data_IF_613884173889
#
_entry.id   IF_613884173889
#
_cell.length_a   1.000
_cell.length_b   1.000
_cell.length_c   1.000
_cell.angle_alpha   90.00
_cell.angle_beta   90.00
_cell.angle_gamma   90.00
#
_symmetry.space_group_name_H-M   'P 1'
#
loop_
_entity.id
_entity.type
_entity.pdbx_description
1 polymer ?
#
# COMPACT_ATOMS: atom_id res chain seq x y z
N UNK A 1 -20.94 13.44 13.16
CA UNK A 1 -20.50 11.89 13.25
C UNK A 1 -18.93 12.36 12.65
N UNK A 2 -17.54 12.48 13.88
CA UNK A 2 -16.53 11.98 13.51
C UNK A 2 -16.19 10.86 12.72
N UNK A 3 -15.95 11.18 11.70
CA UNK A 3 -15.08 9.66 10.52
C UNK A 3 -13.54 9.88 11.07
N UNK A 4 -12.85 9.53 12.05
CA UNK A 4 -11.57 9.63 12.13
C UNK A 4 -11.05 8.79 11.39
N UNK A 5 -10.60 9.41 9.79
CA UNK A 5 -9.71 8.80 9.16
C UNK A 5 -8.84 8.17 9.70
N UNK A 6 -8.12 6.97 10.16
CA UNK A 6 -7.05 6.74 10.54
C UNK A 6 -6.04 7.24 10.26
N UNK A 7 -5.23 8.17 11.06
CA UNK A 7 -3.48 8.68 10.22
C UNK A 7 -2.74 7.87 9.60
N UNK A 8 -2.02 8.75 8.59
CA UNK A 8 -1.56 7.85 7.89
C UNK A 8 0.29 7.37 8.29
N UNK A 9 0.54 6.28 8.57
CA UNK A 9 1.37 5.92 8.99
C UNK A 9 2.64 6.20 8.10
N UNK A 10 3.67 6.83 8.85
CA UNK A 10 4.62 7.87 8.54
C UNK A 10 5.88 7.06 8.81
N UNK A 11 6.93 7.27 8.37
CA UNK A 11 8.64 6.90 8.56
C UNK A 11 9.04 5.78 7.57
N UNK A 12 10.23 5.47 7.30
CA UNK A 12 11.00 4.58 6.62
C UNK A 12 10.28 2.79 6.71
N UNK A 13 9.31 3.10 5.27
CA UNK A 13 8.44 1.72 5.94
C UNK A 13 9.18 0.64 4.69
N UNK A 14 9.35 -0.71 4.65
CA UNK A 14 9.37 -1.54 4.19
C UNK A 14 8.56 -2.96 3.99
N UNK A 15 8.67 -3.26 3.06
CA UNK A 15 7.93 -4.70 2.83
C UNK A 15 8.57 -5.57 1.93
N UNK A 16 8.83 -7.39 1.81
CA UNK A 16 9.74 -7.90 0.88
C UNK A 16 8.33 -8.69 0.76
N UNK A 17 8.76 -8.83 -0.67
CA UNK A 17 7.60 -9.49 -1.55
C UNK A 17 7.91 -10.71 -1.64
N UNK A 18 7.11 -11.90 -1.93
CA UNK A 18 7.15 -12.84 -2.15
C UNK A 18 8.21 -13.75 -3.21
N UNK A 19 8.42 -12.78 -4.18
CA UNK A 19 9.98 -13.01 -5.38
C UNK A 19 11.04 -12.08 -4.59
N UNK A 20 10.99 -11.84 -3.47
CA UNK A 20 12.53 -11.47 -2.97
C UNK A 20 12.55 -10.20 -2.69
N UNK A 21 11.55 -9.05 -3.74
CA UNK A 21 11.98 -7.91 -3.64
C UNK A 21 11.73 -6.73 -2.67
N UNK A 22 12.52 -6.31 -2.21
CA UNK A 22 12.23 -5.20 -0.80
C UNK A 22 11.88 -3.96 -1.85
N UNK A 23 10.69 -3.40 -1.09
CA UNK A 23 9.77 -2.18 -1.64
C UNK A 23 9.85 -1.26 -0.40
N UNK A 24 10.52 -0.17 -0.56
CA UNK A 24 10.40 1.16 0.49
C UNK A 24 9.39 2.36 -0.27
N UNK A 25 9.13 3.11 1.29
CA UNK A 25 8.03 4.64 0.88
C UNK A 25 8.50 5.02 2.49
N UNK A 26 8.19 6.48 2.16
CA UNK A 26 8.11 7.07 3.27
C UNK A 26 6.42 7.40 4.11
N UNK A 27 5.40 6.37 3.42
CA UNK A 27 4.15 6.66 3.82
C UNK A 27 3.87 5.17 3.51
N UNK A 28 2.43 4.94 4.26
CA UNK A 28 1.99 3.44 4.08
C UNK A 28 1.28 3.76 2.74
N UNK A 29 0.72 5.27 2.51
CA UNK A 29 0.13 5.10 0.75
C UNK A 29 1.04 4.93 -0.21
N UNK A 30 2.25 5.01 -0.01
CA UNK A 30 3.55 5.42 -0.95
C UNK A 30 4.16 3.89 -0.99
N UNK A 31 4.23 3.45 -0.07
CA UNK A 31 4.51 1.65 -0.02
C UNK A 31 3.00 0.85 -1.02
N UNK A 32 1.98 1.33 -0.76
CA UNK A 32 1.18 0.57 -1.20
C UNK A 32 0.86 0.68 -2.68
N UNK A 33 1.34 2.08 -3.21
CA UNK A 33 1.27 1.85 -4.53
C UNK A 33 2.27 1.77 -5.09
N UNK A 34 3.45 1.52 -4.42
CA UNK A 34 4.75 0.45 -4.80
C UNK A 34 4.36 -0.97 -5.07
N UNK A 35 3.76 -1.29 -3.89
CA UNK A 35 3.50 -2.78 -3.93
C UNK A 35 2.64 -3.18 -5.45
N UNK A 36 1.22 -2.17 -5.27
CA UNK A 36 0.63 -2.72 -6.37
C UNK A 36 1.52 -2.43 -7.92
N UNK A 37 1.88 -1.66 -7.85
CA UNK A 37 3.48 -1.14 -9.27
C UNK A 37 4.01 -2.36 -9.81
N UNK A 38 4.46 -3.22 -8.16
CA UNK A 38 5.22 -4.10 -8.87
C UNK A 38 4.35 -5.33 -9.00
N UNK A 39 3.39 -5.99 -8.56
CA UNK A 39 2.16 -6.94 -8.51
C UNK A 39 1.57 -6.61 -9.99
N UNK A 40 1.13 -5.70 -10.52
CA UNK A 40 0.50 -5.90 -11.65
C UNK A 40 1.49 -5.15 -12.82
N UNK A 41 2.60 -5.20 -12.72
CA UNK A 41 3.79 -4.97 -13.31
C UNK A 41 3.00 -3.50 -14.73
N UNK A 42 3.24 -4.02 -15.90
CA UNK A 42 2.52 -3.19 -16.93
C UNK A 42 1.02 -3.12 -17.55
N UNK A 43 0.50 -3.92 -16.73
CA UNK A 43 -0.74 -3.92 -16.55
C UNK A 43 -1.46 -2.29 -15.69
N UNK A 44 -0.22 -2.02 -14.92
CA UNK A 44 -0.84 -0.57 -14.15
C UNK A 44 -1.02 0.62 -15.21
N UNK A 45 0.19 0.46 -15.79
CA UNK A 45 -0.03 1.58 -16.99
C UNK A 45 -1.49 1.52 -17.79
N UNK A 46 -1.96 0.56 -17.57
CA UNK A 46 -3.84 0.36 -18.15
C UNK A 46 -4.56 0.51 -17.76
N UNK A 47 -4.84 0.90 -16.54
CA UNK A 47 -5.63 1.25 -15.56
C UNK A 47 -6.21 2.94 -15.83
N UNK A 48 -7.38 2.82 -15.47
CA UNK A 48 -7.87 4.22 -15.30
C UNK A 48 -7.23 4.54 -13.98
N UNK A 49 -7.61 5.78 -13.78
CA UNK A 49 -7.12 6.47 -12.39
C UNK A 49 -8.19 5.97 -11.21
N UNK A 50 -9.60 6.08 -11.87
CA UNK A 50 -10.49 4.90 -10.82
C UNK A 50 -9.66 3.89 -10.29
N UNK A 51 -9.26 2.77 -11.59
CA UNK A 51 -9.04 1.58 -10.67
C UNK A 51 -7.84 1.51 -10.28
N UNK A 52 -6.87 2.38 -10.50
CA UNK A 52 -5.46 2.71 -9.88
C UNK A 52 -6.30 3.16 -7.88
N UNK A 53 -6.35 3.93 -7.79
CA UNK A 53 -7.07 4.34 -6.74
C UNK A 53 -7.76 3.31 -5.69
N UNK A 54 -8.56 2.19 -6.43
CA UNK A 54 -9.04 1.10 -5.48
C UNK A 54 -7.71 0.18 -5.71
N UNK A 55 -7.13 -0.17 -6.53
CA UNK A 55 -6.07 -1.02 -5.90
C UNK A 55 -5.32 -0.43 -5.10
N UNK A 56 -5.12 0.27 -4.93
CA UNK A 56 -4.17 1.42 -3.77
C UNK A 56 -4.51 1.14 -2.48
N UNK A 57 -6.61 1.50 -2.44
CA UNK A 57 -6.57 1.49 -1.50
C UNK A 57 -6.99 0.28 -0.74
N UNK A 58 -7.13 -1.18 -1.56
CA UNK A 58 -7.30 -2.13 -1.06
C UNK A 58 -5.51 -2.66 -0.64
N UNK A 59 -4.69 -2.42 -1.36
CA UNK A 59 -2.99 -2.46 -0.45
C UNK A 59 -2.99 -2.01 0.70
N UNK A 60 -3.57 -0.86 1.02
CA UNK A 60 -3.24 -0.03 1.67
C UNK A 60 -4.35 -0.37 3.40
N UNK A 61 -5.18 -0.95 3.02
CA UNK A 61 -6.10 -1.68 3.90
C UNK A 61 -5.32 -2.82 4.37
N UNK A 62 -4.62 -3.72 3.82
CA UNK A 62 -4.07 -4.60 3.88
C UNK A 62 -2.63 -4.71 4.49
N UNK A 63 -1.92 -3.55 4.21
CA UNK A 63 -0.36 -3.05 4.89
C UNK A 63 -0.92 -3.05 6.21
N UNK A 64 -2.06 -1.69 6.55
CA UNK A 64 -2.80 -1.77 7.96
C UNK A 64 -3.13 -2.59 8.64
N UNK A 65 -3.80 -3.57 8.25
CA UNK A 65 -3.83 -4.58 9.03
C UNK A 65 -3.05 -5.60 9.40
N UNK A 66 -1.23 -5.87 8.85
CA UNK A 66 -0.75 -6.61 8.83
C UNK A 66 0.33 -5.46 10.25
N UNK A 67 -0.05 -4.14 10.04
CA UNK A 67 0.94 -3.85 11.29
C UNK A 67 0.14 -3.52 12.30
N UNK A 68 -1.35 -3.54 12.18
CA UNK A 68 -2.24 -3.59 13.92
C UNK A 68 -1.87 -4.89 14.35
N UNK A 69 -1.71 -5.92 13.28
CA UNK A 69 -1.40 -7.54 14.41
C UNK A 69 0.00 -7.48 14.90
N UNK A 70 0.95 -7.05 13.94
CA UNK A 70 2.51 -7.19 14.91
C UNK A 70 2.63 -5.83 15.64
N UNK A 71 1.52 -5.12 16.24
CA UNK A 71 1.74 -4.34 17.38
C UNK A 71 0.96 -4.61 18.33
N UNK A 72 0.35 -6.14 18.35
CA UNK A 72 -0.14 -6.50 19.74
C UNK A 72 0.97 -7.88 20.14
#
# INVERSE_FOLDING_TARGET
MSTSRPAPIVGDLSLTTEDGATLSARTDVGLAEAWVRHTLGRQWDQLTYGEQTRQVSEALAELRRAHSQSAS
#
